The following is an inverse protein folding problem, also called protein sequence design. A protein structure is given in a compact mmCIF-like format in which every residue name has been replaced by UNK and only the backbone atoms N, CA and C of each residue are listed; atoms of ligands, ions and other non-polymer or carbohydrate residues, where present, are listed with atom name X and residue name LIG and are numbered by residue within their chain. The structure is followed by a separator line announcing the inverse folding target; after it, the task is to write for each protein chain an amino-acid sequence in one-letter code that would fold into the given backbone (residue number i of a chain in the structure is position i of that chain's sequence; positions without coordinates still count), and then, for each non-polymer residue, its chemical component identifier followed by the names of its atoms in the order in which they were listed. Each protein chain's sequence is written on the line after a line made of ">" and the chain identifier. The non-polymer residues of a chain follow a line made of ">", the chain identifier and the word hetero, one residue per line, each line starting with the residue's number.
data_IF_120319387703
#
_entry.id   IF_120319387703
#
_cell.length_a   1.000
_cell.length_b   1.000
_cell.length_c   1.000
_cell.angle_alpha   90.00
_cell.angle_beta   90.00
_cell.angle_gamma   90.00
#
_symmetry.space_group_name_H-M   'P 1'
#
loop_
_entity.id
_entity.type
_entity.pdbx_description
1 polymer ?
#
# COMPACT_ATOMS: atom_id res chain seq x y z
N UNK A 1 -10.79 24.12 31.58
CA UNK A 1 -11.10 22.45 30.88
C UNK A 1 -11.49 22.29 29.30
N UNK A 2 -11.04 22.65 28.07
CA UNK A 2 -11.38 22.45 26.64
C UNK A 2 -12.20 20.91 26.78
N UNK A 3 -13.18 21.04 26.78
CA UNK A 3 -14.13 19.95 25.81
C UNK A 3 -13.79 19.49 24.54
N UNK A 4 -12.72 17.93 24.31
CA UNK A 4 -11.90 17.42 23.73
C UNK A 4 -13.04 17.50 22.46
N UNK A 5 -14.01 18.32 21.58
CA UNK A 5 -14.68 17.91 20.27
C UNK A 5 -13.86 16.71 19.90
N UNK A 6 -15.00 15.48 20.12
CA UNK A 6 -14.30 14.68 19.22
C UNK A 6 -14.41 14.51 17.74
N UNK A 7 -13.45 14.23 16.45
CA UNK A 7 -13.37 14.72 15.40
C UNK A 7 -14.50 13.70 14.98
N UNK A 8 -16.03 14.65 14.49
CA UNK A 8 -17.13 14.55 13.28
C UNK A 8 -16.51 13.19 12.37
N UNK A 9 -17.10 12.39 12.86
CA UNK A 9 -16.90 10.81 11.24
C UNK A 9 -17.57 11.68 9.77
N UNK A 10 -16.38 11.48 9.11
CA UNK A 10 -16.82 11.80 7.58
C UNK A 10 -17.81 11.84 7.20
N UNK A 11 -18.55 12.60 6.39
CA UNK A 11 -19.73 12.73 5.98
C UNK A 11 -19.87 12.22 4.37
N UNK A 12 -20.88 11.62 3.96
CA UNK A 12 -21.11 10.18 3.23
C UNK A 12 -21.02 11.62 1.51
N UNK A 13 -21.82 12.71 1.84
CA UNK A 13 -21.60 13.44 0.78
C UNK A 13 -20.65 14.47 0.11
N UNK A 14 -19.76 14.92 1.47
CA UNK A 14 -18.27 15.49 1.70
C UNK A 14 -17.11 14.13 1.17
N UNK A 15 -17.28 12.67 1.78
CA UNK A 15 -16.48 11.47 0.97
C UNK A 15 -16.73 11.62 -0.16
N UNK A 16 -17.95 11.84 -1.02
CA UNK A 16 -18.08 11.77 -2.60
C UNK A 16 -17.38 12.80 -3.33
N UNK A 17 -17.50 13.74 -2.47
CA UNK A 17 -16.95 15.19 -3.20
C UNK A 17 -15.03 14.83 -2.88
N UNK A 18 -14.57 14.58 -2.05
CA UNK A 18 -13.05 14.08 -1.77
C UNK A 18 -12.69 13.01 -2.71
N UNK A 19 -13.66 11.74 -3.17
CA UNK A 19 -13.75 10.87 -4.15
C UNK A 19 -13.38 11.16 -5.67
N UNK A 20 -14.11 12.64 -6.03
CA UNK A 20 -14.03 13.25 -6.96
C UNK A 20 -12.65 14.16 -7.42
N UNK A 21 -12.58 14.64 -6.09
CA UNK A 21 -11.17 15.47 -6.30
C UNK A 21 -10.17 14.99 -6.28
N UNK A 22 -9.94 13.58 -5.59
CA UNK A 22 -8.76 12.88 -5.47
C UNK A 22 -8.51 12.09 -6.97
N UNK A 23 -9.35 12.02 -7.97
CA UNK A 23 -9.42 11.15 -8.81
C UNK A 23 -9.03 13.01 -10.12
N UNK A 24 -9.51 13.67 -9.77
CA UNK A 24 -9.23 15.05 -10.78
C UNK A 24 -8.06 15.50 -10.20
N UNK A 25 -7.16 15.39 -9.30
CA UNK A 25 -6.35 15.83 -8.52
C UNK A 25 -4.62 16.06 -9.78
N UNK A 26 -4.67 17.40 -10.02
CA UNK A 26 -3.47 17.61 -10.96
C UNK A 26 -3.41 16.55 -12.36
N UNK A 27 -4.62 17.07 -13.36
CA UNK A 27 -4.71 16.71 -14.33
C UNK A 27 -3.53 16.80 -15.10
N UNK A 28 -2.62 17.84 -15.08
CA UNK A 28 -2.14 18.47 -15.82
C UNK A 28 -0.47 17.62 -15.90
N UNK A 29 -0.15 17.03 -14.72
CA UNK A 29 0.75 16.18 -14.56
C UNK A 29 0.89 14.54 -15.35
N UNK A 30 -0.74 14.47 -16.01
CA UNK A 30 -0.73 13.13 -16.53
C UNK A 30 -1.91 13.90 -17.89
N UNK A 31 -1.31 14.69 -19.19
CA UNK A 31 -1.83 14.89 -19.94
C UNK A 31 -2.33 13.90 -21.06
N UNK A 32 -1.64 12.96 -20.65
CA UNK A 32 -1.87 11.47 -21.75
C UNK A 32 -3.20 10.84 -21.26
N UNK A 33 -3.57 10.99 -19.87
CA UNK A 33 -5.09 10.50 -19.42
C UNK A 33 -6.10 11.52 -20.00
N UNK A 34 -5.85 12.52 -20.27
CA UNK A 34 -6.99 13.65 -20.89
C UNK A 34 -8.01 12.80 -21.66
N UNK A 35 -7.63 12.49 -22.62
CA UNK A 35 -8.09 11.90 -23.74
C UNK A 35 -9.01 10.32 -23.40
N UNK A 36 -8.91 9.84 -21.72
CA UNK A 36 -9.80 8.59 -21.17
C UNK A 36 -10.93 9.25 -20.48
N UNK A 37 -12.04 9.20 -20.63
CA UNK A 37 -13.30 9.24 -19.57
C UNK A 37 -12.86 8.83 -18.44
N UNK A 38 -13.30 8.98 -16.84
CA UNK A 38 -13.07 8.54 -15.91
C UNK A 38 -13.39 6.70 -15.67
N UNK A 39 -14.65 6.68 -16.32
CA UNK A 39 -14.71 4.83 -16.34
C UNK A 39 -14.14 4.01 -17.16
N UNK A 40 -13.44 4.72 -18.47
CA UNK A 40 -12.19 3.72 -18.81
C UNK A 40 -10.66 4.10 -17.89
N UNK A 41 -10.09 4.87 -17.68
CA UNK A 41 -9.44 5.06 -16.80
C UNK A 41 -9.50 3.97 -15.47
N UNK A 42 -10.76 3.70 -14.92
CA UNK A 42 -11.36 3.22 -13.21
C UNK A 42 -10.45 1.14 -14.06
N UNK A 43 -11.48 1.29 -15.29
CA UNK A 43 -11.32 -0.20 -15.95
C UNK A 43 -9.72 -0.59 -15.93
N UNK A 44 -8.91 0.24 -16.69
CA UNK A 44 -7.23 -0.39 -16.92
C UNK A 44 -6.70 -0.10 -15.52
N UNK A 45 -7.05 0.71 -14.52
CA UNK A 45 -6.89 0.07 -13.23
C UNK A 45 -7.11 -1.07 -12.20
N UNK A 46 -8.36 -1.05 -13.11
CA UNK A 46 -9.01 -2.52 -11.97
C UNK A 46 -7.95 -3.68 -12.31
N UNK A 47 -7.97 -3.63 -14.30
CA UNK A 47 -7.14 -5.22 -14.87
C UNK A 47 -5.85 -5.00 -13.85
N UNK A 48 -5.45 -3.66 -14.32
CA UNK A 48 -3.92 -3.80 -13.75
C UNK A 48 -3.91 -4.40 -12.37
N UNK A 49 -5.06 -4.26 -11.20
CA UNK A 49 -4.88 -4.76 -10.09
C UNK A 49 -5.03 -6.32 -10.14
N UNK A 50 -5.79 -6.37 -11.01
CA UNK A 50 -5.57 -8.29 -11.17
C UNK A 50 -4.47 -8.68 -11.66
N UNK A 51 -3.97 -7.96 -12.76
CA UNK A 51 -2.38 -8.62 -13.26
C UNK A 51 -2.07 -8.68 -12.16
N UNK A 52 -1.80 -7.20 -11.06
CA UNK A 52 -0.74 -7.87 -10.61
C UNK A 52 -0.94 -8.92 -9.17
N UNK A 53 -2.05 -9.50 -8.86
CA UNK A 53 -2.41 -9.93 -7.95
C UNK A 53 -2.46 -11.66 -8.49
N UNK A 54 -2.24 -11.29 -9.52
CA UNK A 54 -1.99 -13.15 -10.58
C UNK A 54 -0.70 -13.07 -10.39
N UNK A 55 0.20 -12.02 -11.04
CA UNK A 55 1.49 -11.97 -10.92
C UNK A 55 2.37 -12.63 -9.47
N UNK A 56 1.52 -11.52 -8.60
CA UNK A 56 2.42 -11.71 -7.04
C UNK A 56 1.90 -13.15 -6.80
N UNK A 57 0.75 -14.10 -7.51
CA UNK A 57 0.46 -15.14 -6.77
C UNK A 57 1.01 -16.51 -7.71
N UNK A 58 2.32 -15.79 -9.02
CA UNK A 58 2.53 -16.89 -9.55
C UNK A 58 4.23 -16.79 -8.88
N UNK A 59 4.76 -15.52 -8.58
CA UNK A 59 5.84 -15.76 -7.66
C UNK A 59 6.58 -14.44 -8.45
N UNK A 60 7.23 -13.82 -7.88
CA UNK A 60 8.14 -12.42 -8.50
C UNK A 60 9.70 -12.81 -7.77
N UNK A 61 10.38 -12.16 -8.44
CA UNK A 61 12.09 -12.64 -7.88
C UNK A 61 12.56 -11.01 -7.44
N UNK A 62 12.59 -11.07 -6.11
CA UNK A 62 13.79 -9.76 -5.37
C UNK A 62 14.71 -9.94 -4.88
N UNK A 63 15.98 -9.20 -4.82
CA UNK A 63 17.31 -9.01 -3.87
C UNK A 63 16.61 -8.58 -2.16
N UNK A 64 16.52 -9.48 -1.47
CA UNK A 64 16.23 -9.60 -0.32
C UNK A 64 17.86 -9.41 0.63
N UNK A 65 17.77 -7.87 1.45
CA UNK A 65 18.55 -7.06 2.24
C UNK A 65 18.11 -7.96 3.82
N UNK A 66 18.36 -8.30 4.16
CA UNK A 66 18.10 -8.97 6.06
C UNK A 66 18.36 -7.81 7.05
N UNK A 67 17.34 -7.04 7.42
CA UNK A 67 17.88 -6.58 8.63
C UNK A 67 18.55 -7.05 9.60
N UNK A 68 18.66 -8.03 9.91
CA UNK A 68 19.62 -8.95 10.82
C UNK A 68 20.78 -9.30 10.41
N UNK A 69 21.17 -8.89 9.41
CA UNK A 69 23.02 -8.75 8.48
C UNK A 69 22.79 -7.92 7.23
N UNK A 70 22.86 -6.66 8.11
CA UNK A 70 22.96 -5.28 6.81
C UNK A 70 24.34 -5.54 6.17
N UNK A 71 25.16 -6.42 6.49
CA UNK A 71 26.45 -6.15 5.76
C UNK A 71 26.93 -7.26 5.20
N UNK A 72 26.13 -7.97 4.98
CA UNK A 72 26.10 -9.46 3.49
C UNK A 72 25.26 -8.92 2.47
N UNK A 73 25.91 -9.53 1.91
CA UNK A 73 25.10 -9.75 0.25
C UNK A 73 23.63 -9.97 0.31
N UNK A 74 23.31 -8.90 -0.32
CA UNK A 74 21.89 -9.20 -0.37
C UNK A 74 21.61 -10.68 -1.32
N UNK A 75 20.26 -11.42 -1.24
CA UNK A 75 19.96 -12.91 -1.12
C UNK A 75 19.07 -12.49 -2.54
N UNK A 76 18.69 -13.23 -3.71
CA UNK A 76 17.95 -13.35 -4.73
C UNK A 76 16.82 -14.45 -3.76
N UNK A 77 15.61 -13.78 -3.47
CA UNK A 77 14.27 -14.07 -3.54
C UNK A 77 12.94 -14.43 -4.31
N UNK A 78 12.53 -15.31 -4.26
CA UNK A 78 10.91 -15.44 -5.13
C UNK A 78 10.15 -15.28 -3.66
N UNK A 79 9.34 -14.06 -4.00
CA UNK A 79 8.05 -13.79 -2.87
C UNK A 79 6.82 -14.10 -3.73
N UNK A 80 6.16 -14.50 -3.21
CA UNK A 80 4.41 -15.29 -3.72
C UNK A 80 3.30 -15.05 -2.46
N UNK A 81 2.19 -14.81 -3.19
CA UNK A 81 0.93 -14.99 -2.27
C UNK A 81 0.34 -15.92 -2.45
N UNK A 82 -0.05 -16.94 -1.18
CA UNK A 82 -0.62 -18.14 -1.20
C UNK A 82 -1.74 -17.96 -2.51
N UNK A 83 -2.52 -19.09 -2.97
CA UNK A 83 -3.63 -18.96 -3.92
C UNK A 83 -5.25 -18.23 -3.43
N UNK A 84 -5.15 -18.35 -1.76
CA UNK A 84 -6.27 -17.86 -1.19
C UNK A 84 -5.98 -16.01 -0.75
N UNK A 85 -4.64 -15.80 -1.22
CA UNK A 85 -3.75 -14.50 -1.03
C UNK A 85 -3.70 -13.86 0.30
N UNK A 86 -3.55 -15.17 1.06
CA UNK A 86 -3.78 -14.60 2.66
C UNK A 86 -2.09 -14.27 3.25
N UNK A 87 -1.37 -14.90 2.48
CA UNK A 87 -0.31 -15.13 2.90
C UNK A 87 0.75 -14.66 1.93
N UNK A 88 1.87 -13.71 2.14
CA UNK A 88 3.41 -13.95 1.86
C UNK A 88 4.30 -15.12 1.92
N UNK A 89 4.51 -15.83 1.00
CA UNK A 89 5.47 -17.01 0.58
C UNK A 89 7.30 -15.92 0.46
N UNK A 90 8.04 -16.09 1.13
CA UNK A 90 9.53 -16.01 0.95
C UNK A 90 10.38 -17.29 0.34
N UNK A 91 10.82 -17.37 -0.84
CA UNK A 91 11.54 -18.56 -1.57
C UNK A 91 13.13 -18.09 -1.46
N UNK A 92 13.65 -18.64 -0.58
CA UNK A 92 15.61 -18.46 -1.68
C UNK A 92 15.73 -19.50 -1.80
N UNK A 93 16.84 -19.30 -3.19
CA UNK A 93 17.43 -20.21 -4.15
C UNK A 93 17.92 -21.31 -3.05
N UNK A 94 18.76 -21.20 -2.39
CA UNK A 94 19.75 -21.69 -1.76
C UNK A 94 19.27 -22.44 -0.47
N UNK A 95 17.74 -22.15 0.28
CA UNK A 95 17.14 -22.68 1.09
C UNK A 95 15.99 -23.42 0.97
N UNK A 96 15.55 -24.82 1.29
CA UNK A 96 14.40 -25.60 1.15
C UNK A 96 13.84 -24.75 1.86
N UNK A 97 13.83 -24.15 2.61
CA UNK A 97 12.90 -23.52 3.83
C UNK A 97 11.81 -22.16 3.16
N UNK A 98 10.67 -22.37 2.93
CA UNK A 98 9.41 -21.26 2.95
C UNK A 98 9.55 -20.43 4.00
N UNK A 99 9.75 -19.08 4.02
CA UNK A 99 9.01 -18.02 5.05
C UNK A 99 8.14 -17.89 4.64
N UNK A 100 6.75 -17.49 5.64
CA UNK A 100 5.89 -17.39 5.46
C UNK A 100 5.47 -15.85 6.55
N UNK A 101 4.17 -15.19 6.05
CA UNK A 101 4.01 -13.79 6.71
C UNK A 101 2.94 -13.86 6.54
N UNK A 102 1.92 -13.96 7.29
CA UNK A 102 0.25 -13.33 7.35
C UNK A 102 0.10 -12.10 6.75
N UNK A 103 -0.62 -11.81 5.49
CA UNK A 103 -1.11 -10.46 5.36
C UNK A 103 -1.69 -9.53 6.30
N UNK A 104 -2.51 -10.10 7.15
CA UNK A 104 -3.41 -9.70 8.67
C UNK A 104 -2.08 -8.90 9.54
N UNK A 105 -1.13 -9.34 9.61
CA UNK A 105 -0.44 -9.30 10.30
C UNK A 105 0.60 -8.03 9.88
N UNK A 106 0.14 -7.58 8.74
CA UNK A 106 1.31 -6.25 8.62
C UNK A 106 0.53 -4.94 8.48
N UNK A 107 1.18 -3.87 8.96
CA UNK A 107 1.13 -2.75 9.76
C UNK A 107 0.84 -1.68 8.79
N UNK A 108 1.50 -1.70 7.62
CA UNK A 108 2.09 -0.60 6.47
C UNK A 108 3.07 -1.42 5.87
N UNK A 109 3.58 -0.51 4.96
CA UNK A 109 4.51 -0.41 3.82
C UNK A 109 5.34 0.24 3.62
N UNK A 110 6.92 0.32 4.28
CA UNK A 110 8.06 1.51 4.09
C UNK A 110 8.10 1.59 2.64
N UNK A 111 8.49 2.55 1.95
CA UNK A 111 8.99 2.33 0.81
C UNK A 111 10.59 3.26 0.72
N UNK A 112 11.38 2.84 0.46
CA UNK A 112 12.94 3.34 0.98
C UNK A 112 12.96 4.10 -0.26
N UNK A 113 13.67 5.30 0.01
CA UNK A 113 14.45 6.09 -1.15
C UNK A 113 16.08 5.44 -1.46
N UNK A 114 16.30 4.61 -0.73
CA UNK A 114 17.91 3.90 -1.33
C UNK A 114 17.63 2.40 -0.40
N UNK A 115 17.74 1.08 -0.96
CA UNK A 115 17.90 1.46 -2.25
C UNK A 115 16.48 1.92 -3.18
N UNK A 116 16.84 2.13 -4.46
CA UNK A 116 15.55 2.51 -5.63
C UNK A 116 14.84 0.61 -5.58
N UNK A 117 13.39 1.52 -6.59
CA UNK A 117 12.53 0.22 -5.99
C UNK A 117 12.14 -0.96 -5.03
N UNK A 118 12.68 -0.11 -3.94
CA UNK A 118 12.33 -1.03 -2.41
C UNK A 118 11.75 -1.04 -1.85
N UNK A 119 11.13 -1.70 -0.99
CA UNK A 119 10.02 -1.58 0.42
C UNK A 119 10.13 -2.52 1.25
N UNK A 120 9.55 -2.03 2.64
CA UNK A 120 9.57 -3.26 3.61
C UNK A 120 8.60 -3.65 4.43
N UNK A 121 8.13 -4.50 5.51
CA UNK A 121 7.20 -4.76 6.03
C UNK A 121 6.69 -4.14 7.06
N UNK A 122 5.94 -3.48 7.63
CA UNK A 122 5.78 -3.40 8.84
C UNK A 122 5.40 -4.13 9.44
N UNK A 123 5.16 -4.61 10.88
CA UNK A 123 4.38 -5.88 11.34
C UNK A 123 3.74 -5.46 12.98
N UNK A 124 2.67 -6.23 12.89
CA UNK A 124 2.26 -5.66 14.97
C UNK A 124 3.01 -5.85 15.87
N UNK A 125 3.72 -7.49 15.81
CA UNK A 125 4.17 -7.97 17.12
C UNK A 125 5.55 -8.60 16.05
N UNK A 126 6.87 -8.89 16.85
CA UNK A 126 7.94 -9.62 16.56
C UNK A 126 7.22 -11.20 16.07
N UNK A 127 7.50 -11.62 15.03
CA UNK A 127 7.09 -13.05 14.50
C UNK A 127 8.06 -13.63 15.06
N UNK A 128 7.46 -14.57 15.95
CA UNK A 128 7.99 -15.85 16.18
C UNK A 128 9.24 -16.51 15.31
N UNK A 129 10.75 -17.00 15.20
CA UNK A 129 11.39 -17.60 13.99
C UNK A 129 10.83 -18.42 13.38
N UNK A 130 11.57 -18.18 11.80
CA UNK A 130 11.44 -18.54 10.61
C UNK A 130 9.77 -17.74 9.87
N UNK A 131 9.85 -16.44 10.09
CA UNK A 131 9.25 -15.29 9.49
C UNK A 131 10.23 -14.49 9.01
N UNK A 132 9.43 -14.13 7.68
CA UNK A 132 10.10 -13.32 7.16
C UNK A 132 10.76 -11.88 7.88
N UNK A 133 11.83 -11.73 7.96
CA UNK A 133 12.00 -10.58 9.37
C UNK A 133 11.48 -9.67 9.21
N UNK A 134 10.83 -8.65 10.57
CA UNK A 134 10.57 -7.61 10.20
C UNK A 134 12.21 -6.34 10.34
N UNK A 135 11.83 -5.06 9.11
CA UNK A 135 12.51 -4.81 8.42
C UNK A 135 13.26 -5.18 7.30
N UNK A 136 13.35 -6.54 6.80
CA UNK A 136 13.78 -7.08 6.28
C UNK A 136 13.36 -6.25 4.67
N UNK A 137 14.05 -5.60 3.67
CA UNK A 137 14.00 -4.80 2.25
C UNK A 137 14.26 -5.75 1.38
N UNK A 138 13.11 -5.41 0.71
CA UNK A 138 12.74 -6.27 -0.68
C UNK A 138 13.42 -4.99 -1.78
N UNK A 139 14.10 -5.69 -2.69
CA UNK A 139 14.25 -4.51 -3.76
C UNK A 139 13.61 -5.02 -5.18
N UNK A 140 12.93 -4.39 -5.62
CA UNK A 140 12.11 -4.90 -7.21
C UNK A 140 13.24 -4.66 -7.81
N UNK A 141 13.00 -5.65 -9.12
CA UNK A 141 13.96 -5.17 -10.81
C UNK A 141 13.72 -4.00 -11.06
N UNK A 142 12.67 -3.63 -10.97
CA UNK A 142 12.08 -2.11 -11.41
C UNK A 142 11.09 -1.36 -10.58
N UNK A 143 10.92 -0.10 -11.15
CA UNK A 143 9.50 0.32 -11.02
C UNK A 143 8.06 -0.14 -10.59
N UNK A 144 7.71 -0.78 -12.20
CA UNK A 144 6.78 -1.27 -12.24
C UNK A 144 6.57 -2.85 -11.29
N UNK A 145 7.09 -3.52 -11.19
CA UNK A 145 7.20 -4.48 -10.18
C UNK A 145 7.09 -4.12 -9.05
N UNK A 146 7.78 -3.06 -8.60
CA UNK A 146 7.68 -2.74 -7.25
C UNK A 146 5.70 -2.32 -7.25
N UNK A 147 5.38 -1.09 -8.10
CA UNK A 147 4.66 -0.97 -8.05
C UNK A 147 3.28 -1.82 -8.19
N UNK A 148 3.39 -2.99 -8.82
CA UNK A 148 2.38 -3.83 -8.78
C UNK A 148 2.54 -4.68 -7.71
N UNK A 149 3.56 -5.03 -6.54
CA UNK A 149 3.52 -5.67 -5.46
C UNK A 149 2.62 -4.68 -4.25
N UNK A 150 3.12 -3.29 -4.51
CA UNK A 150 2.48 -2.43 -3.44
C UNK A 150 0.88 -2.47 -3.68
N UNK A 151 0.58 -2.51 -4.68
CA UNK A 151 -1.05 -2.70 -5.68
C UNK A 151 -1.46 -3.96 -4.58
N UNK A 152 -0.80 -5.17 -4.79
CA UNK A 152 -1.47 -6.18 -4.51
C UNK A 152 -1.16 -6.52 -3.01
N UNK A 153 -0.43 -6.17 -2.52
CA UNK A 153 -0.27 -5.62 -0.97
C UNK A 153 -1.13 -5.42 -0.11
N UNK A 154 -1.42 -3.56 -0.87
CA UNK A 154 -3.05 -2.88 -0.19
C UNK A 154 -4.05 -3.33 -0.28
N UNK A 155 -4.03 -4.39 -1.89
CA UNK A 155 -5.52 -4.88 -2.08
C UNK A 155 -5.48 -6.04 -0.93
N UNK A 156 -4.91 -6.66 -0.77
CA UNK A 156 -4.86 -7.85 -0.16
C UNK A 156 -5.37 -7.61 1.46
N UNK A 157 -4.30 -6.96 1.73
CA UNK A 157 -4.27 -6.53 3.49
C UNK A 157 -5.30 -5.58 3.91
N UNK A 158 -5.94 -4.82 3.08
CA UNK A 158 -7.74 -4.35 3.40
C UNK A 158 -8.42 -5.16 3.10
N UNK A 159 -8.49 -6.35 2.74
CA UNK A 159 -9.22 -7.34 2.28
C UNK A 159 -9.49 -8.03 3.78
N UNK A 160 -8.42 -8.66 3.95
CA UNK A 160 -8.19 -9.78 5.33
C UNK A 160 -8.19 -8.88 6.82
N UNK A 161 -8.12 -7.92 6.73
CA UNK A 161 -8.45 -6.79 7.93
C UNK A 161 -9.58 -6.64 7.99
N UNK A 162 -10.21 -6.33 6.50
CA UNK A 162 -11.87 -6.24 6.84
C UNK A 162 -12.50 -7.85 7.12
N UNK A 163 -11.78 -8.77 7.02
CA UNK A 163 -12.66 -9.95 6.95
C UNK A 163 -12.65 -10.37 8.98
N UNK A 164 -11.13 -10.26 9.01
CA UNK A 164 -10.94 -10.70 10.64
C UNK A 164 -11.70 -9.82 11.54
N UNK A 165 -13.10 -9.08 10.76
CA UNK A 165 -13.00 -7.90 12.50
C UNK A 165 -12.32 -7.46 13.60
N UNK A 166 -10.72 -7.26 12.73
CA UNK A 166 -9.94 -6.93 13.46
C UNK A 166 -9.46 -5.08 13.06
N UNK A 167 -10.61 -4.95 12.38
CA UNK A 167 -11.10 -3.24 12.23
C UNK A 167 -11.69 -2.44 13.67
N UNK A 168 -11.08 -2.06 14.24
CA UNK A 168 -11.76 -1.02 15.10
C UNK A 168 -12.92 -0.18 14.28
N UNK A 169 -13.98 -1.04 14.68
CA UNK A 169 -15.23 -0.26 14.27
C UNK A 169 -14.86 0.72 14.23
N UNK A 170 -14.71 1.88 13.22
CA UNK A 170 -15.01 3.46 13.14
C UNK A 170 -16.52 3.74 12.53
N UNK A 171 -17.13 4.58 12.93
CA UNK A 171 -18.01 5.18 12.67
C UNK A 171 -18.33 5.81 10.65
N UNK A 172 -17.11 5.90 10.33
CA UNK A 172 -16.86 6.27 9.05
C UNK A 172 -16.52 5.41 8.48
N UNK A 173 -16.10 4.27 8.74
CA UNK A 173 -15.42 3.04 7.53
C UNK A 173 -15.53 3.08 6.35
N UNK A 174 -17.09 3.31 5.92
CA UNK A 174 -17.40 3.29 4.43
C UNK A 174 -17.07 4.57 3.80
N UNK A 175 -17.03 5.75 4.57
CA UNK A 175 -16.63 6.78 4.09
C UNK A 175 -15.30 7.13 3.45
N UNK A 176 -14.47 6.39 4.49
CA UNK A 176 -13.23 6.09 4.21
C UNK A 176 -13.06 5.58 3.48
N UNK A 177 -13.32 4.48 3.03
CA UNK A 177 -12.96 3.46 2.14
C UNK A 177 -13.57 3.94 1.05
N UNK A 178 -14.62 4.73 0.60
CA UNK A 178 -14.89 5.53 -0.68
C UNK A 178 -13.88 6.57 -0.66
N UNK A 179 -13.07 6.98 -0.09
CA UNK A 179 -11.89 8.37 -0.36
C UNK A 179 -10.84 7.42 -0.69
N UNK A 180 -10.67 6.35 0.09
CA UNK A 180 -9.22 5.43 0.08
C UNK A 180 -9.29 4.79 -1.28
N UNK A 181 -10.66 4.65 -2.10
CA UNK A 181 -10.47 3.99 -3.27
C UNK A 181 -10.03 4.57 -4.53
N UNK A 182 -10.60 5.76 -4.27
CA UNK A 182 -10.22 7.00 -5.35
C UNK A 182 -8.73 7.23 -4.94
N UNK A 183 -8.35 7.61 -3.51
CA UNK A 183 -6.38 8.13 -3.30
C UNK A 183 -5.55 6.98 -3.93
N UNK A 184 -6.00 5.68 -3.85
CA UNK A 184 -5.32 4.61 -4.01
C UNK A 184 -5.35 4.72 -5.76
N UNK A 185 -5.98 4.38 -5.75
CA UNK A 185 -6.31 4.07 -7.78
C UNK A 185 -5.57 5.73 -8.24
N UNK A 186 -5.80 7.00 -7.70
CA UNK A 186 -5.24 7.91 -8.64
C UNK A 186 -3.45 7.45 -8.23
N UNK A 187 -3.28 7.15 -6.73
CA UNK A 187 -1.78 7.17 -6.75
C UNK A 187 -1.17 5.75 -7.82
N UNK A 188 -2.07 5.07 -7.65
CA UNK A 188 -0.81 3.77 -8.60
C UNK A 188 -1.10 4.45 -10.37
N UNK A 189 -1.54 4.77 -10.69
CA UNK A 189 -1.71 5.88 -11.79
C UNK A 189 -0.86 7.06 -12.25
N UNK A 190 -0.85 7.87 -10.88
CA UNK A 190 0.58 8.99 -10.77
C UNK A 190 1.78 7.90 -10.67
N UNK A 191 1.86 7.02 -10.02
CA UNK A 191 3.26 6.26 -10.21
C UNK A 191 3.95 5.99 -11.09
N UNK A 192 3.20 5.45 -12.06
CA UNK A 192 4.36 5.44 -13.39
C UNK A 192 4.35 6.55 -13.68
N UNK A 193 4.22 8.11 -13.59
CA UNK A 193 5.08 8.86 -13.83
C UNK A 193 5.91 10.07 -12.77
N UNK A 194 5.52 9.97 -11.71
CA UNK A 194 6.08 10.50 -10.57
C UNK A 194 7.05 9.15 -10.04
N UNK A 195 6.99 7.89 -10.10
CA UNK A 195 7.29 7.10 -8.58
C UNK A 195 6.15 7.48 -7.70
N UNK A 196 6.72 6.03 -7.03
CA UNK A 196 5.19 5.71 -6.13
C UNK A 196 5.35 6.44 -4.76
N UNK A 197 6.48 6.91 -4.17
CA UNK A 197 6.68 7.56 -3.13
C UNK A 197 6.29 8.77 -3.23
N UNK A 198 6.58 9.97 -4.15
CA UNK A 198 6.22 10.79 -4.80
C UNK A 198 4.41 11.30 -5.07
N UNK A 199 3.96 9.94 -5.91
CA UNK A 199 2.29 9.78 -6.16
C UNK A 199 1.48 9.77 -5.42
N UNK A 200 1.78 9.24 -3.69
CA UNK A 200 1.65 8.92 -2.60
C UNK A 200 2.10 10.52 -1.66
N UNK A 201 2.76 10.82 -2.03
CA UNK A 201 2.97 12.27 -1.20
C UNK A 201 1.79 13.42 -1.89
N UNK A 202 1.79 13.24 -2.81
CA UNK A 202 1.01 14.01 -3.93
C UNK A 202 -0.28 14.10 -3.91
N UNK A 203 -1.00 12.96 -3.78
CA UNK A 203 -2.32 12.55 -3.70
C UNK A 203 -2.94 12.60 -2.40
N UNK A 204 -1.93 12.37 -1.18
CA UNK A 204 -2.25 12.47 0.14
C UNK A 204 -2.20 14.08 0.52
N UNK A 205 -1.36 14.71 0.49
CA UNK A 205 -1.48 16.65 0.37
C UNK A 205 -2.89 17.22 -0.51
N UNK A 206 -3.58 16.28 -1.20
CA UNK A 206 -4.49 16.67 -1.66
C UNK A 206 -5.73 16.66 -0.80
N UNK A 207 -5.87 15.59 0.18
CA UNK A 207 -7.01 15.80 1.22
C UNK A 207 -6.65 17.23 1.74
N UNK A 208 -8.08 17.36 2.27
CA UNK A 208 -7.41 19.35 2.82
C UNK A 208 -7.45 18.00 4.73
N UNK A 209 -6.52 19.12 5.24
CA UNK A 209 -6.10 18.77 6.87
C UNK A 209 -7.89 18.21 7.71
N UNK A 210 -8.66 19.42 7.32
CA UNK A 210 -9.22 18.89 8.61
C UNK A 210 -10.28 18.05 8.04
N UNK A 211 -10.29 17.22 6.98
CA UNK A 211 -10.71 15.91 6.71
C UNK A 211 -10.12 14.82 7.35
N UNK A 212 -8.91 14.77 6.53
CA UNK A 212 -7.80 14.17 7.18
C UNK A 212 -7.41 13.90 9.62
N UNK A 213 -7.97 15.12 9.30
CA UNK A 213 -7.85 15.01 10.88
C UNK A 213 -9.43 14.42 11.70
N UNK A 214 -10.55 14.76 10.93
CA UNK A 214 -11.55 14.28 11.68
C UNK A 214 -11.99 12.49 10.97
N UNK A 215 -11.26 12.12 10.08
CA UNK A 215 -11.62 10.61 9.52
C UNK A 215 -10.39 9.71 10.26
N UNK A 216 -10.54 8.84 11.13
CA UNK A 216 -9.15 7.82 11.81
C UNK A 216 -9.33 6.82 10.89
N UNK A 217 -10.43 6.15 10.58
CA UNK A 217 -10.41 5.52 9.24
C UNK A 217 -9.43 5.53 7.93
N UNK A 218 -9.45 7.02 7.53
CA UNK A 218 -9.02 7.51 6.60
C UNK A 218 -7.41 7.83 6.90
N UNK A 219 -7.16 8.06 8.13
CA UNK A 219 -5.61 8.43 8.44
C UNK A 219 -5.24 6.93 8.67
N UNK A 220 -5.68 5.72 9.20
CA UNK A 220 -4.99 4.95 8.85
C UNK A 220 -4.56 4.11 7.88
N UNK A 221 -5.46 4.43 6.91
CA UNK A 221 -5.68 4.10 5.39
C UNK A 221 -4.42 4.41 4.76
N UNK A 222 -4.24 6.11 5.03
CA UNK A 222 -3.38 6.81 4.39
C UNK A 222 -1.64 6.20 5.01
N UNK A 223 -1.76 6.34 6.34
CA UNK A 223 -0.39 5.82 7.32
C UNK A 223 -0.15 4.22 6.69
N UNK A 224 -1.10 3.70 6.19
CA UNK A 224 -0.59 2.25 5.76
C UNK A 224 0.62 2.32 4.30
N UNK A 225 0.88 3.76 4.03
CA UNK A 225 1.25 3.64 2.75
C UNK A 225 2.48 4.94 3.01
N UNK A 226 1.78 6.07 3.74
CA UNK A 226 3.30 6.50 3.61
C UNK A 226 3.89 6.66 4.99
N UNK A 227 3.78 5.10 5.41
CA UNK A 227 5.74 5.09 6.38
C UNK A 227 6.74 5.03 5.46
N UNK A 228 6.74 6.62 5.24
CA UNK A 228 8.53 6.86 5.40
C UNK A 228 8.89 6.86 6.58
N UNK A 229 10.29 6.18 6.22
CA UNK A 229 11.14 6.68 7.59
C UNK A 229 11.22 7.52 7.93
N UNK A 230 10.58 8.45 9.13
CA UNK A 230 11.18 9.82 9.56
C UNK A 230 12.74 9.91 9.46
N UNK A 231 12.90 10.48 8.88
CA UNK A 231 14.83 11.48 9.01
C UNK A 231 14.65 11.79 9.97
N UNK A 232 15.27 11.01 10.83
CA UNK A 232 16.30 11.50 12.14
C UNK A 232 17.80 12.21 11.37
#
# INVERSE_FOLDING_TARGET
>A
MTTQVLPLPLHPRRAQQLFQDALLTDYELTPQLSDKSLPQRLLELQRLNLIGIQDAKRGTRFQRIRASNPHNESEEVTLMLTTDGSTIQVKTETNAGIESLPLVKIKGITLQETPLNSFSLQLDDPVDGNSVGVGDIFVASNADTLNRWVVALTCGVNAFQQHQATQLNYRDTKQADLVWQAVRLRIFELAGVLGMPTAIDHVTRAIPEQDYRQSEALRRRLKFLQSYTDRS
#
